data_IF_589485198108
#
_entry.id   IF_589485198108
#
_cell.length_a   1.000
_cell.length_b   1.000
_cell.length_c   1.000
_cell.angle_alpha   90.00
_cell.angle_beta   90.00
_cell.angle_gamma   90.00
#
_symmetry.space_group_name_H-M   'P 1'
#
loop_
_entity.id
_entity.type
_entity.pdbx_description
1 polymer ?
#
# COMPACT_ATOMS: atom_id res chain seq x y z
N UNK A 1 7.49 -12.43 11.00
CA UNK A 1 7.21 -11.19 10.39
C UNK A 1 5.69 -11.15 10.00
N UNK A 2 4.93 -10.12 9.87
CA UNK A 2 3.59 -9.63 9.26
C UNK A 2 3.99 -9.62 7.76
N UNK A 3 3.29 -9.63 7.08
CA UNK A 3 3.56 -9.50 5.33
C UNK A 3 2.49 -8.74 4.98
N UNK A 4 2.52 -7.32 4.76
CA UNK A 4 1.32 -6.47 4.65
C UNK A 4 1.46 -6.10 3.19
N UNK A 5 -0.06 -6.60 2.58
CA UNK A 5 0.21 -6.26 1.13
C UNK A 5 -1.51 -4.92 0.60
N UNK A 6 -1.49 -4.33 -0.22
CA UNK A 6 -2.70 -4.09 -0.58
C UNK A 6 -2.65 -3.64 -1.85
N UNK A 7 -3.81 -4.21 -2.64
CA UNK A 7 -3.80 -4.21 -4.67
C UNK A 7 -4.63 -3.31 -4.40
N UNK A 8 -4.66 -2.67 -5.55
CA UNK A 8 -5.70 -1.65 -6.22
C UNK A 8 -5.74 -1.56 -7.65
N UNK A 9 -6.88 -0.23 -7.50
CA UNK A 9 -6.93 0.61 -9.06
C UNK A 9 -6.98 1.96 -8.54
N UNK A 10 -7.07 2.81 -9.14
CA UNK A 10 -6.85 4.38 -9.31
C UNK A 10 -8.18 4.72 -10.09
N UNK A 11 -8.87 5.92 -9.55
CA UNK A 11 -9.91 6.29 -10.49
C UNK A 11 -9.13 7.39 -11.55
N UNK A 12 -7.73 7.75 -11.54
CA UNK A 12 -7.48 7.86 -12.62
C UNK A 12 -7.35 7.10 -13.83
N UNK A 13 -6.85 7.73 -15.13
CA UNK A 13 -6.57 7.42 -16.34
C UNK A 13 -5.10 6.33 -16.10
N UNK A 14 -5.08 5.43 -16.73
CA UNK A 14 -3.71 4.85 -16.79
C UNK A 14 -2.65 5.21 -17.51
N UNK A 15 -1.72 5.56 -17.18
CA UNK A 15 -0.21 6.38 -17.57
C UNK A 15 -0.79 7.93 -17.33
N UNK A 16 -1.42 8.69 -16.27
CA UNK A 16 -1.84 9.78 -16.29
C UNK A 16 -1.03 10.50 -15.79
N UNK A 17 -0.62 11.24 -15.52
CA UNK A 17 0.34 12.68 -14.50
C UNK A 17 -0.42 11.96 -13.08
N UNK A 18 -1.80 12.30 -12.90
CA UNK A 18 -2.73 11.91 -11.79
C UNK A 18 -2.00 10.74 -11.12
N UNK A 19 -1.80 9.83 -11.57
CA UNK A 19 -1.39 8.16 -11.90
C UNK A 19 -0.45 8.53 -11.28
N UNK A 20 0.63 8.97 -11.76
CA UNK A 20 1.95 8.79 -10.96
C UNK A 20 2.58 9.66 -10.42
N UNK A 21 1.79 11.15 -10.00
CA UNK A 21 1.59 11.52 -8.93
C UNK A 21 1.67 10.95 -7.72
N UNK A 22 0.30 10.16 -7.37
CA UNK A 22 0.01 9.10 -6.32
C UNK A 22 0.67 8.09 -5.86
N UNK A 23 1.33 7.43 -6.93
CA UNK A 23 2.74 6.41 -7.07
C UNK A 23 3.92 6.95 -6.50
N UNK A 24 4.01 8.27 -6.92
CA UNK A 24 5.74 8.52 -6.39
C UNK A 24 5.03 9.35 -4.90
N UNK A 25 4.11 9.63 -4.60
CA UNK A 25 3.73 10.06 -3.48
C UNK A 25 4.05 9.36 -2.51
N UNK A 26 3.36 8.08 -2.56
CA UNK A 26 2.97 6.81 -1.94
C UNK A 26 4.83 6.54 -1.24
N UNK A 27 5.61 7.02 -1.54
CA UNK A 27 7.48 6.81 -1.45
C UNK A 27 6.96 7.07 0.26
N UNK A 28 6.42 7.84 0.94
CA UNK A 28 6.46 8.55 1.82
C UNK A 28 6.43 7.49 2.97
N UNK A 29 5.53 6.67 2.70
CA UNK A 29 4.84 5.75 3.45
C UNK A 29 6.09 4.61 3.52
N UNK A 30 6.91 4.34 3.30
CA UNK A 30 8.77 3.67 3.33
C UNK A 30 8.96 4.58 4.14
N UNK A 31 9.32 5.58 4.77
CA UNK A 31 10.32 6.34 5.79
C UNK A 31 9.28 6.26 6.94
N UNK A 32 7.84 5.78 6.82
CA UNK A 32 7.57 5.44 8.84
C UNK A 32 8.09 4.43 9.26
N UNK A 33 8.80 4.69 10.38
CA UNK A 33 9.37 3.53 11.34
C UNK A 33 8.69 2.29 11.74
N UNK A 34 9.58 1.57 11.43
CA UNK A 34 8.92 0.22 11.36
C UNK A 34 8.41 -0.92 10.12
N UNK A 35 8.35 0.36 8.62
CA UNK A 35 8.41 -0.77 7.60
C UNK A 35 9.15 -1.12 6.78
N UNK A 36 9.29 -2.57 6.49
CA UNK A 36 10.36 -3.23 6.06
C UNK A 36 10.10 -3.26 4.50
N UNK A 37 10.97 -3.21 4.04
CA UNK A 37 10.81 -3.43 2.49
C UNK A 37 9.89 -2.98 1.38
N UNK A 38 9.42 -1.44 1.90
CA UNK A 38 8.16 -1.21 1.15
C UNK A 38 8.75 -1.30 -0.43
N UNK A 39 7.32 -1.72 -1.15
CA UNK A 39 7.40 -2.04 -2.83
C UNK A 39 6.28 -1.71 -3.28
N UNK A 40 6.59 -1.33 -4.56
CA UNK A 40 5.59 -0.60 -5.27
C UNK A 40 5.53 -1.86 -6.60
N UNK A 41 4.03 -2.31 -7.09
CA UNK A 41 4.07 -3.05 -8.00
C UNK A 41 3.13 -3.12 -9.25
N UNK A 42 3.26 -3.36 -10.07
CA UNK A 42 2.19 -3.35 -11.10
C UNK A 42 1.48 -4.97 -11.12
N UNK A 43 0.43 -4.90 -11.18
CA UNK A 43 0.03 -6.00 -10.89
C UNK A 43 -0.50 -6.62 -12.45
N UNK A 44 -0.15 -7.78 -12.89
CA UNK A 44 -0.22 -8.27 -14.26
C UNK A 44 -1.11 -9.31 -14.32
N UNK A 45 -1.69 -10.10 -13.60
CA UNK A 45 -2.60 -11.00 -13.97
C UNK A 45 -4.10 -10.33 -14.53
N UNK A 46 -4.41 -11.21 -15.55
CA UNK A 46 -5.93 -11.01 -16.05
C UNK A 46 -6.96 -10.94 -15.31
N UNK A 47 -6.60 -12.00 -14.29
CA UNK A 47 -7.50 -12.54 -13.26
C UNK A 47 -8.48 -11.54 -12.54
N UNK A 48 -8.11 -10.62 -12.06
CA UNK A 48 -8.59 -9.24 -11.61
C UNK A 48 -8.72 -7.60 -11.89
N UNK A 49 -9.17 -7.06 -10.98
CA UNK A 49 -9.42 -5.74 -11.76
C UNK A 49 -8.39 -4.49 -11.37
N UNK A 50 -7.52 -5.05 -10.79
CA UNK A 50 -6.31 -4.23 -9.72
C UNK A 50 -5.22 -3.81 -11.31
N UNK A 51 -4.55 -3.08 -10.57
CA UNK A 51 -3.35 -2.13 -11.53
C UNK A 51 -2.23 -2.58 -10.66
N UNK A 52 -2.17 -1.92 -9.64
CA UNK A 52 -0.94 -1.85 -8.86
C UNK A 52 -1.30 -2.62 -7.48
N UNK A 53 0.08 -2.67 -6.77
CA UNK A 53 0.11 -2.82 -5.26
C UNK A 53 1.12 -2.80 -4.81
N UNK A 54 0.93 -2.25 -3.21
CA UNK A 54 2.02 -2.25 -2.09
C UNK A 54 2.40 -3.24 -1.48
N UNK A 55 3.58 -3.63 -1.21
CA UNK A 55 4.28 -4.62 -0.17
C UNK A 55 4.80 -4.04 0.95
N UNK A 56 4.68 -4.40 2.09
CA UNK A 56 6.01 -4.25 3.17
C UNK A 56 5.87 -5.14 4.30
N UNK A 57 6.78 -5.10 5.19
CA UNK A 57 6.87 -6.21 6.62
C UNK A 57 6.77 -5.37 7.71
N UNK A 58 6.56 -6.10 8.93
CA UNK A 58 6.59 -5.45 10.32
C UNK A 58 6.93 -6.17 10.78
N UNK A 59 8.23 -5.86 12.35
CA UNK A 59 8.52 -7.11 12.53
C UNK A 59 7.52 -7.92 13.36
N UNK A 60 6.74 -7.08 13.84
CA UNK A 60 5.51 -7.40 15.23
C UNK A 60 4.39 -7.08 14.48
N UNK A 61 3.37 -7.06 15.82
CA UNK A 61 1.77 -5.87 15.59
C UNK A 61 2.17 -5.12 16.05
N UNK A 62 2.75 -4.83 16.78
CA UNK A 62 3.15 -3.37 17.59
C UNK A 62 3.90 -2.59 16.51
N UNK A 63 4.39 -3.11 15.78
CA UNK A 63 5.44 -2.12 14.81
C UNK A 63 4.05 -2.08 13.70
N UNK A 64 3.27 -2.82 13.27
CA UNK A 64 2.33 -2.78 12.14
C UNK A 64 0.89 -1.46 12.83
N UNK A 65 0.61 -1.58 13.77
CA UNK A 65 -0.33 -0.82 14.80
C UNK A 65 0.59 0.69 14.80
N UNK A 66 1.44 0.62 15.23
CA UNK A 66 1.94 2.60 15.32
C UNK A 66 2.58 2.63 14.10
N UNK A 67 2.27 2.13 13.02
CA UNK A 67 1.99 1.99 11.64
C UNK A 67 0.82 2.99 11.10
N UNK A 68 -0.30 2.55 11.61
CA UNK A 68 -1.62 2.46 10.89
C UNK A 68 -1.68 3.71 11.41
N UNK A 69 -1.45 3.93 12.81
CA UNK A 69 -1.60 5.11 13.79
C UNK A 69 -0.62 6.04 13.36
N UNK A 70 0.40 6.13 12.17
CA UNK A 70 1.48 7.43 12.21
C UNK A 70 0.97 8.75 11.49
N UNK A 71 0.56 9.70 11.94
CA UNK A 71 0.40 10.79 11.01
C UNK A 71 0.98 11.23 9.45
N UNK A 72 1.94 10.62 8.78
CA UNK A 72 1.94 10.31 7.45
C UNK A 72 1.03 8.95 7.15
N UNK A 73 0.87 7.86 7.67
CA UNK A 73 -0.32 7.09 6.97
C UNK A 73 -1.52 7.61 7.28
N UNK A 74 -2.10 8.19 7.85
CA UNK A 74 -3.06 8.82 8.40
C UNK A 74 -3.26 10.01 7.00
N UNK A 75 -2.41 10.68 7.28
CA UNK A 75 -3.10 12.01 6.57
C UNK A 75 -2.74 11.24 4.67
N UNK A 76 -1.87 10.28 4.04
CA UNK A 76 -1.81 9.28 3.09
C UNK A 76 -3.28 9.03 2.85
N UNK A 77 -3.98 7.96 3.50
CA UNK A 77 -5.24 7.71 3.29
C UNK A 77 -6.67 8.80 3.17
N UNK A 78 -5.80 9.68 4.48
CA UNK A 78 -7.35 10.68 4.23
C UNK A 78 -7.00 11.26 3.06
N UNK A 79 -6.13 11.83 2.43
CA UNK A 79 -6.63 13.06 1.52
C UNK A 79 -5.72 12.32 0.02
N UNK A 80 -5.60 11.21 0.19
CA UNK A 80 -4.99 10.31 -1.26
C UNK A 80 -5.76 9.19 -1.36
N UNK A 81 -5.08 8.31 -0.30
CA UNK A 81 -6.27 6.68 -1.21
C UNK A 81 -7.79 7.35 -1.13
N UNK A 82 -8.69 7.60 0.12
CA UNK A 82 -9.71 7.57 -0.06
C UNK A 82 -10.30 8.06 -0.94
N UNK A 83 -9.91 9.43 -1.57
CA UNK A 83 -9.67 10.58 -2.89
C UNK A 83 -10.11 9.57 -3.97
N UNK A 84 -8.86 9.00 -4.44
CA UNK A 84 -8.09 8.44 -5.47
C UNK A 84 -8.09 7.25 -5.88
N UNK A 85 -8.31 6.32 -4.40
CA UNK A 85 -8.57 4.79 -4.70
C UNK A 85 -10.20 4.62 -5.50
N UNK A 86 -10.22 3.68 -6.35
CA UNK A 86 -11.65 3.09 -6.65
C UNK A 86 -11.76 1.82 -6.00
N UNK A 87 -11.06 0.89 -5.90
CA UNK A 87 -11.11 -0.49 -5.57
C UNK A 87 -10.20 -0.97 -4.92
N UNK A 88 -9.90 -1.86 -3.69
CA UNK A 88 -8.76 -2.58 -2.83
C UNK A 88 -9.22 -3.68 -2.58
N UNK A 89 -7.72 -4.20 -2.15
CA UNK A 89 -7.70 -5.91 -1.40
C UNK A 89 -6.72 -5.56 -0.67
N UNK A 90 -7.05 -5.58 0.80
CA UNK A 90 -5.78 -5.46 1.89
C UNK A 90 -5.99 -6.86 2.46
N UNK A 91 -4.61 -7.46 2.07
CA UNK A 91 -4.60 -9.27 2.35
C UNK A 91 -3.07 -8.68 3.50
N UNK A 92 -3.31 -9.54 4.81
CA UNK A 92 -1.64 -9.68 5.52
C UNK A 92 -1.79 -11.04 6.03
N UNK A 93 -0.58 -11.37 6.11
CA UNK A 93 -0.19 -12.83 6.48
C UNK A 93 1.10 -12.69 6.88
N UNK A 94 1.38 -14.06 7.77
CA UNK A 94 2.35 -14.72 8.52
C UNK A 94 2.60 -16.15 7.85
N UNK A 95 3.53 -16.28 7.83
CA UNK A 95 3.94 -17.68 7.42
C UNK A 95 3.72 -18.91 8.42
N UNK A 96 2.19 -19.95 7.29
CA UNK A 96 1.67 -20.60 7.88
C UNK A 96 2.55 -21.89 9.16
N UNK A 97 3.48 -21.93 8.87
CA UNK A 97 4.39 -23.15 9.72
C UNK A 97 5.59 -22.39 10.05
N UNK A 98 6.24 -23.10 10.93
CA UNK A 98 8.06 -22.65 10.91
C UNK A 98 8.25 -23.79 9.94
#
# INVERSE_FOLDING_TARGET
>A
MIAHTVWFRLRHPRDSAEETAFLEDAFALSAIPGVIDFQRHHEVSPKNDFDFGFTMSFADQAAYTSYDAHPVHVAFVENRWKVEVEDFLEIDHVPLGA
#
